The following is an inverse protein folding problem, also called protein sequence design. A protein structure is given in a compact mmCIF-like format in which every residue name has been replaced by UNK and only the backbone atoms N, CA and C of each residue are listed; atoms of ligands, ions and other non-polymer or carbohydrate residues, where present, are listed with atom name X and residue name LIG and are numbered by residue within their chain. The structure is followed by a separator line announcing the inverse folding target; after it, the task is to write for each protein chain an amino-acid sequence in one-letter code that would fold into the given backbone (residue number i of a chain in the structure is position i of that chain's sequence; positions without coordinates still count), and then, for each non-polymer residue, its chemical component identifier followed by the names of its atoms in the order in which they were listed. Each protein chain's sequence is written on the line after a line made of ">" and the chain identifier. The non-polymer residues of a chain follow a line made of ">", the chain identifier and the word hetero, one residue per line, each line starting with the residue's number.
data_IF_768938915991
#
_entry.id   IF_768938915991
#
_cell.length_a   1.000
_cell.length_b   1.000
_cell.length_c   1.000
_cell.angle_alpha   90.00
_cell.angle_beta   90.00
_cell.angle_gamma   90.00
#
_symmetry.space_group_name_H-M   'P 1'
#
loop_
_entity.id
_entity.type
_entity.pdbx_description
1 polymer ?
#
# COMPACT_ATOMS: atom_id res chain seq x y z
N UNK A 1 -66.94 20.00 32.85
CA UNK A 1 -66.24 18.83 32.71
C UNK A 1 -65.53 19.21 31.55
N UNK A 2 -63.71 19.10 32.21
CA UNK A 2 -63.11 19.51 31.09
C UNK A 2 -62.40 18.68 30.40
N UNK A 3 -62.11 18.35 29.08
CA UNK A 3 -61.75 17.85 28.07
C UNK A 3 -60.20 17.89 27.99
N UNK A 4 -59.62 17.31 28.14
CA UNK A 4 -58.18 17.25 28.66
C UNK A 4 -57.14 17.23 27.37
N UNK A 5 -56.65 17.60 26.69
CA UNK A 5 -55.60 17.20 25.44
C UNK A 5 -54.34 17.98 26.29
N UNK A 6 -53.43 16.48 25.96
CA UNK A 6 -51.82 16.77 26.33
C UNK A 6 -50.98 16.56 25.14
N UNK A 7 -50.63 17.02 24.53
CA UNK A 7 -49.05 16.53 23.60
C UNK A 7 -48.44 15.91 24.72
N UNK A 8 -47.30 15.38 23.69
CA UNK A 8 -45.74 15.63 24.04
C UNK A 8 -45.12 13.80 23.68
N UNK A 9 -43.85 13.88 23.12
CA UNK A 9 -42.44 13.20 22.76
C UNK A 9 -42.78 11.82 22.83
N UNK A 10 -42.78 11.46 21.33
CA UNK A 10 -42.31 10.13 21.04
C UNK A 10 -40.23 10.32 20.98
N UNK A 11 -39.88 9.83 22.20
CA UNK A 11 -38.30 9.56 22.28
C UNK A 11 -38.09 8.21 20.89
N UNK A 12 -37.50 8.81 19.94
CA UNK A 12 -36.84 7.80 19.05
C UNK A 12 -35.56 7.29 19.84
N UNK A 13 -35.47 6.47 20.68
CA UNK A 13 -34.00 5.75 20.63
C UNK A 13 -33.86 4.95 19.44
N UNK A 14 -32.57 5.18 18.79
CA UNK A 14 -31.79 4.20 17.73
C UNK A 14 -31.03 3.94 18.29
N UNK A 15 -30.27 3.06 19.65
CA UNK A 15 -29.42 2.25 19.65
C UNK A 15 -28.83 1.75 18.67
N UNK A 16 -27.40 2.02 17.97
CA UNK A 16 -26.78 0.98 16.99
C UNK A 16 -26.40 -0.47 18.04
N UNK A 17 -27.01 -1.42 17.67
CA UNK A 17 -26.62 -2.71 18.36
C UNK A 17 -25.76 -3.29 17.15
N UNK A 18 -24.12 -3.09 17.03
CA UNK A 18 -23.10 -4.18 16.45
C UNK A 18 -23.27 -5.63 17.50
N UNK A 19 -24.17 -6.70 16.60
CA UNK A 19 -23.78 -7.69 17.18
C UNK A 19 -23.94 -8.88 16.01
N UNK A 20 -22.62 -8.97 16.09
CA UNK A 20 -22.49 -10.81 15.19
C UNK A 20 -21.40 -11.01 15.50
N UNK A 21 -21.69 -12.25 16.17
CA UNK A 21 -21.16 -13.35 16.36
C UNK A 21 -20.13 -13.97 15.47
N UNK A 22 -18.71 -14.14 15.96
CA UNK A 22 -18.25 -14.51 14.55
C UNK A 22 -18.33 -16.24 14.44
N UNK A 23 -19.05 -16.76 13.84
CA UNK A 23 -19.09 -18.22 13.42
C UNK A 23 -18.05 -18.30 12.36
N UNK A 24 -17.35 -19.83 12.81
CA UNK A 24 -15.91 -19.93 12.08
C UNK A 24 -16.49 -20.15 10.28
N UNK A 25 -15.41 -19.16 9.93
CA UNK A 25 -15.31 -19.41 8.13
C UNK A 25 -14.04 -19.53 8.29
N UNK A 26 -13.29 -20.07 8.04
CA UNK A 26 -11.83 -20.45 7.23
C UNK A 26 -11.42 -19.97 6.13
N UNK A 27 -11.05 -19.17 5.87
CA UNK A 27 -10.50 -18.40 4.53
C UNK A 27 -10.49 -17.09 5.07
N UNK A 28 -9.92 -15.61 3.60
CA UNK A 28 -10.16 -14.67 3.63
C UNK A 28 -11.50 -14.10 3.06
N UNK A 29 -12.46 -13.86 3.71
CA UNK A 29 -13.65 -13.44 2.92
C UNK A 29 -13.47 -11.63 2.21
N UNK A 30 -13.26 -12.44 0.83
CA UNK A 30 -13.36 -11.13 0.33
C UNK A 30 -14.52 -10.46 0.48
N UNK A 31 -14.96 -9.45 1.18
CA UNK A 31 -15.48 -8.28 1.75
C UNK A 31 -15.99 -6.73 1.15
N UNK A 32 -14.54 -6.22 0.82
CA UNK A 32 -14.92 -5.11 -0.14
C UNK A 32 -15.91 -4.83 -1.25
N UNK A 33 -16.46 -3.84 -1.27
CA UNK A 33 -17.22 -3.50 -2.73
C UNK A 33 -15.81 -3.58 -3.93
N UNK A 34 -14.40 -3.15 -3.96
CA UNK A 34 -13.60 -3.40 -4.97
C UNK A 34 -13.20 -5.16 -5.07
N UNK A 35 -13.14 -6.00 -4.47
CA UNK A 35 -13.17 -7.04 -4.62
C UNK A 35 -14.52 -7.80 -5.00
N UNK A 36 -15.62 -7.37 -4.73
CA UNK A 36 -16.96 -7.69 -5.10
C UNK A 36 -17.03 -7.03 -6.81
N UNK A 37 -16.56 -5.98 -6.88
CA UNK A 37 -16.76 -5.36 -8.45
C UNK A 37 -15.68 -5.98 -9.16
N UNK A 38 -14.98 -6.21 -8.66
CA UNK A 38 -13.88 -7.51 -9.65
C UNK A 38 -13.83 -8.59 -9.64
N UNK A 39 -14.47 -8.99 -10.74
CA UNK A 39 -15.84 -10.03 -10.81
C UNK A 39 -14.65 -11.06 -12.44
N UNK A 40 -15.34 -11.90 -12.68
CA UNK A 40 -14.82 -12.92 -13.31
C UNK A 40 -13.75 -13.96 -13.50
N UNK A 41 -12.24 -13.19 -13.32
CA UNK A 41 -11.24 -13.32 -13.76
C UNK A 41 -9.75 -13.41 -12.44
N UNK A 42 -10.38 -14.00 -10.92
CA UNK A 42 -9.49 -14.22 -10.01
C UNK A 42 -8.78 -15.52 -10.33
N UNK A 43 -7.32 -15.44 -9.84
CA UNK A 43 -6.47 -16.14 -9.82
C UNK A 43 -6.03 -16.40 -8.47
N UNK A 44 -5.94 -17.83 -8.21
CA UNK A 44 -5.71 -17.72 -6.46
C UNK A 44 -3.70 -18.51 -6.72
N UNK A 45 -3.13 -17.69 -6.31
CA UNK A 45 -1.64 -18.08 -6.28
C UNK A 45 -1.15 -17.61 -5.30
N UNK A 46 0.45 -17.99 -5.16
CA UNK A 46 1.44 -17.44 -3.94
C UNK A 46 0.99 -17.89 -2.08
N UNK A 47 0.78 -18.54 -1.77
CA UNK A 47 -0.02 -19.29 -0.71
C UNK A 47 -0.95 -18.93 -0.33
N UNK A 48 -1.84 -18.86 -0.77
CA UNK A 48 -3.39 -18.83 -1.55
C UNK A 48 -4.22 -17.31 -1.44
N UNK A 49 -3.19 -16.42 -2.06
CA UNK A 49 -4.17 -14.78 -2.08
C UNK A 49 -4.75 -15.11 -2.81
N UNK A 50 -6.31 -14.36 -3.40
CA UNK A 50 -6.40 -15.04 -4.56
C UNK A 50 -6.82 -13.16 -5.48
N UNK A 51 -5.93 -13.40 -6.43
CA UNK A 51 -5.81 -12.05 -7.31
C UNK A 51 -7.03 -11.76 -8.22
N UNK A 52 -7.93 -10.64 -8.26
CA UNK A 52 -8.92 -10.07 -8.95
C UNK A 52 -8.33 -9.03 -9.75
N UNK A 53 -8.55 -8.94 -10.94
CA UNK A 53 -8.76 -7.73 -11.82
C UNK A 53 -9.51 -7.04 -11.97
N UNK A 54 -9.48 -5.45 -12.00
CA UNK A 54 -9.62 -4.34 -11.45
C UNK A 54 -10.02 -3.67 -12.87
N UNK A 55 -10.99 -2.92 -13.52
CA UNK A 55 -11.13 -2.22 -14.47
C UNK A 55 -11.05 -2.75 -15.75
N UNK A 56 -9.78 -2.02 -16.72
CA UNK A 56 -9.26 -3.42 -17.67
C UNK A 56 -8.34 -4.08 -17.79
N UNK A 57 -7.84 -4.25 -16.87
CA UNK A 57 -6.40 -5.34 -16.73
C UNK A 57 -7.11 -6.81 -17.06
N UNK A 58 -5.95 -7.44 -17.35
CA UNK A 58 -5.97 -8.99 -17.83
C UNK A 58 -4.97 -9.21 -16.81
N UNK A 59 -5.49 -10.66 -16.75
CA UNK A 59 -4.16 -11.60 -15.49
C UNK A 59 -4.66 -12.92 -15.83
N UNK A 60 -2.86 -13.43 -15.93
CA UNK A 60 -2.55 -14.37 -16.27
C UNK A 60 -1.67 -14.89 -15.41
N UNK A 61 -2.09 -16.48 -15.32
CA UNK A 61 -0.98 -17.50 -14.56
C UNK A 61 0.16 -17.62 -15.17
N UNK A 62 1.49 -17.43 -15.17
CA UNK A 62 2.64 -18.48 -15.94
C UNK A 62 3.74 -18.59 -15.26
N UNK A 63 4.37 -19.72 -15.58
CA UNK A 63 5.53 -20.31 -15.18
C UNK A 63 6.68 -19.09 -14.12
N UNK A 64 6.33 -18.21 -14.75
CA UNK A 64 7.36 -16.74 -14.09
C UNK A 64 6.92 -16.39 -12.90
N UNK A 65 5.42 -16.59 -13.23
CA UNK A 65 4.51 -15.53 -11.70
C UNK A 65 3.23 -15.09 -12.40
N UNK A 66 2.63 -14.03 -11.91
CA UNK A 66 1.35 -13.81 -12.26
C UNK A 66 1.64 -12.30 -13.09
N UNK A 67 0.96 -12.54 -14.57
CA UNK A 67 0.93 -11.48 -15.26
C UNK A 67 -0.07 -10.45 -15.61
N UNK A 68 0.01 -9.31 -15.61
CA UNK A 68 -0.70 -8.19 -15.39
C UNK A 68 -0.47 -7.32 -16.50
N UNK A 69 -1.85 -7.02 -17.48
CA UNK A 69 -1.25 -6.24 -18.72
C UNK A 69 -2.91 -5.40 -18.67
N UNK A 70 -2.59 -4.76 -19.80
CA UNK A 70 -4.13 -3.96 -19.99
C UNK A 70 -4.34 -2.74 -18.73
N UNK A 71 -3.33 -2.37 -18.23
CA UNK A 71 -3.22 -1.24 -17.66
C UNK A 71 -2.68 0.05 -18.49
N UNK A 72 -3.81 0.81 -18.65
CA UNK A 72 -4.10 2.04 -19.20
C UNK A 72 -4.34 3.16 -18.55
N UNK A 73 -4.97 2.90 -17.64
CA UNK A 73 -5.90 3.75 -16.82
C UNK A 73 -5.11 3.62 -15.25
N UNK A 74 -4.23 4.30 -14.75
CA UNK A 74 -4.07 4.73 -13.46
C UNK A 74 -4.56 4.60 -12.45
N UNK A 75 -5.60 4.53 -12.64
CA UNK A 75 -6.77 4.83 -10.97
C UNK A 75 -7.57 3.56 -11.54
N UNK A 76 -7.98 2.87 -12.51
CA UNK A 76 -8.98 1.47 -12.17
C UNK A 76 -8.55 0.77 -12.85
N UNK A 77 -7.32 0.40 -13.73
CA UNK A 77 -6.97 -1.05 -13.99
C UNK A 77 -5.69 -1.37 -13.42
N UNK A 78 -6.02 -2.48 -12.74
CA UNK A 78 -5.36 -3.28 -11.74
C UNK A 78 -5.43 -4.57 -11.12
N UNK A 79 -4.87 -4.94 -10.38
CA UNK A 79 -5.22 -5.93 -9.42
C UNK A 79 -6.20 -5.63 -7.94
N UNK A 80 -6.19 -6.41 -7.25
CA UNK A 80 -7.04 -6.55 -5.66
C UNK A 80 -7.08 -8.19 -5.16
N UNK A 81 -6.01 -8.09 -4.15
CA UNK A 81 -5.84 -9.09 -3.81
C UNK A 81 -6.58 -8.93 -2.35
N UNK A 82 -7.15 -10.00 -1.93
CA UNK A 82 -7.97 -10.51 -0.21
C UNK A 82 -6.83 -11.17 0.06
N UNK A 83 -6.86 -10.60 1.56
CA UNK A 83 -5.44 -10.91 2.46
C UNK A 83 -6.07 -11.54 3.70
N UNK A 84 -7.17 -11.37 4.01
CA UNK A 84 -7.36 -11.21 5.86
C UNK A 84 -6.72 -10.29 6.71
N UNK A 85 -6.89 -10.60 8.06
CA UNK A 85 -6.53 -9.14 8.71
C UNK A 85 -5.29 -9.74 8.34
N UNK A 86 -4.35 -8.98 8.19
CA UNK A 86 -2.83 -9.28 7.57
C UNK A 86 -1.79 -7.94 8.47
N UNK A 87 -0.80 -8.71 8.80
CA UNK A 87 -0.05 -7.69 9.71
C UNK A 87 1.00 -7.03 8.83
N UNK A 88 1.70 -7.65 7.98
CA UNK A 88 2.70 -7.91 6.67
C UNK A 88 2.10 -8.68 5.97
N UNK A 89 2.41 -7.86 4.57
CA UNK A 89 2.56 -8.21 2.77
C UNK A 89 3.78 -7.84 2.43
N UNK A 90 4.08 -8.54 1.62
CA UNK A 90 5.83 -8.31 0.90
C UNK A 90 5.02 -9.27 -1.14
N UNK A 91 5.28 -8.54 -1.94
CA UNK A 91 5.31 -8.90 -3.03
C UNK A 91 6.89 -8.86 -3.93
N UNK A 92 7.49 -9.44 -4.44
CA UNK A 92 8.35 -9.15 -5.28
C UNK A 92 7.73 -9.25 -6.62
N UNK A 93 7.86 -8.17 -7.62
CA UNK A 93 7.78 -7.66 -9.02
C UNK A 93 8.52 -7.50 -9.90
N UNK A 94 8.44 -7.45 -11.50
CA UNK A 94 9.03 -7.35 -12.55
C UNK A 94 8.18 -5.62 -12.81
N UNK A 95 8.07 -4.20 -12.70
CA UNK A 95 7.40 -3.11 -13.23
C UNK A 95 7.68 -2.92 -14.81
N UNK A 96 7.21 -3.25 -16.18
CA UNK A 96 7.39 -2.48 -17.09
C UNK A 96 6.80 -1.23 -17.39
N UNK A 97 7.69 0.11 -16.85
CA UNK A 97 6.55 1.19 -17.28
C UNK A 97 6.66 1.48 -18.42
N UNK A 98 7.47 0.84 -19.87
CA UNK A 98 7.01 1.31 -20.91
C UNK A 98 7.64 2.80 -21.47
N UNK A 99 6.68 3.59 -22.40
CA UNK A 99 7.00 4.98 -22.69
C UNK A 99 6.06 5.67 -22.19
N UNK A 100 6.32 7.10 -21.53
CA UNK A 100 5.60 8.22 -20.91
C UNK A 100 5.52 8.25 -19.63
N UNK A 101 4.79 8.70 -19.79
CA UNK A 101 4.32 9.68 -17.73
C UNK A 101 3.64 8.51 -16.65
N UNK A 102 4.06 7.42 -17.33
CA UNK A 102 3.35 6.06 -16.26
C UNK A 102 3.56 5.48 -14.73
N UNK A 103 2.87 4.88 -14.31
CA UNK A 103 2.92 5.06 -13.04
C UNK A 103 2.17 3.78 -12.77
N UNK A 104 2.52 2.72 -11.41
CA UNK A 104 2.31 1.91 -10.47
C UNK A 104 1.89 2.78 -8.82
N UNK A 105 0.66 2.51 -8.37
CA UNK A 105 0.11 2.74 -7.27
C UNK A 105 -0.21 1.55 -6.82
N UNK A 106 0.54 1.26 -5.38
CA UNK A 106 0.58 0.26 -4.25
C UNK A 106 -0.43 1.08 -3.60
N UNK A 107 -1.60 -0.01 -2.82
CA UNK A 107 -1.97 -0.08 -2.09
C UNK A 107 -2.71 -0.89 -0.88
N UNK A 108 -2.59 -0.23 0.61
CA UNK A 108 -3.20 -1.26 1.40
C UNK A 108 -4.64 -0.80 1.91
N UNK A 109 -5.51 -1.70 2.23
CA UNK A 109 -7.09 -1.30 2.47
C UNK A 109 -7.41 -1.38 4.01
N UNK A 110 -8.30 -1.66 4.67
CA UNK A 110 -8.27 -2.30 5.87
C UNK A 110 -9.61 -1.90 5.44
N UNK A 111 -10.88 -3.00 4.95
CA UNK A 111 -12.44 -3.01 4.28
C UNK A 111 -12.57 -2.25 3.17
N UNK A 112 -13.03 -1.29 3.53
CA UNK A 112 -13.67 -0.53 2.00
C UNK A 112 -12.49 1.02 2.23
N UNK A 113 -11.63 1.48 3.00
CA UNK A 113 -10.78 1.99 3.67
C UNK A 113 -9.38 1.74 2.98
N UNK A 114 -9.37 3.05 1.81
CA UNK A 114 -7.56 3.04 1.86
C UNK A 114 -6.63 3.66 3.02
N UNK A 115 -6.29 2.81 3.71
CA UNK A 115 -5.19 3.07 4.48
C UNK A 115 -3.47 4.16 4.14
N UNK A 116 -3.45 3.60 3.06
CA UNK A 116 -2.12 3.79 2.74
C UNK A 116 -1.90 3.37 0.95
N UNK A 117 -0.93 4.44 0.88
CA UNK A 117 -0.87 4.13 -0.76
C UNK A 117 0.71 4.13 -0.97
N UNK A 118 1.40 3.66 -1.91
CA UNK A 118 2.78 4.18 -2.73
C UNK A 118 2.78 3.54 -4.05
N UNK A 119 3.28 5.41 -4.60
CA UNK A 119 2.94 5.42 -5.78
C UNK A 119 4.40 5.64 -6.54
N UNK A 120 4.93 5.03 -7.80
CA UNK A 120 5.85 4.67 -8.08
C UNK A 120 6.01 5.43 -9.71
N UNK A 121 6.93 6.38 -10.01
CA UNK A 121 6.54 6.84 -11.39
C UNK A 121 8.03 7.02 -12.10
N UNK A 122 8.26 6.87 -13.46
CA UNK A 122 9.43 7.74 -13.81
C UNK A 122 9.27 9.36 -13.64
N UNK A 123 10.42 9.85 -13.52
CA UNK A 123 10.71 11.69 -13.62
C UNK A 123 10.05 12.03 -15.48
N UNK A 124 9.23 12.74 -15.71
CA UNK A 124 9.42 13.38 -17.01
C UNK A 124 10.39 13.73 -17.39
N UNK A 125 10.93 14.44 -16.45
CA UNK A 125 11.78 15.44 -16.61
C UNK A 125 13.43 14.86 -16.71
N UNK A 126 13.32 13.92 -15.88
CA UNK A 126 14.84 13.36 -15.92
C UNK A 126 14.82 11.88 -15.99
N UNK A 127 15.35 11.46 -17.13
CA UNK A 127 15.45 10.52 -17.22
C UNK A 127 16.19 9.52 -16.31
N UNK A 128 16.27 8.33 -15.99
CA UNK A 128 16.32 7.53 -15.01
C UNK A 128 16.31 7.97 -13.48
N UNK A 129 15.22 8.71 -13.68
CA UNK A 129 14.74 8.96 -12.45
C UNK A 129 13.53 8.38 -11.78
N UNK A 130 13.23 7.91 -10.81
CA UNK A 130 11.87 6.83 -10.42
C UNK A 130 11.52 8.03 -9.20
N UNK A 131 10.33 8.50 -9.22
CA UNK A 131 9.63 8.98 -8.28
C UNK A 131 9.01 8.16 -7.25
N UNK A 132 9.00 7.94 -5.98
CA UNK A 132 8.51 7.48 -5.20
C UNK A 132 7.79 8.25 -4.03
N UNK A 133 6.37 8.17 -3.82
CA UNK A 133 5.19 8.91 -3.17
C UNK A 133 4.45 8.30 -2.23
N UNK A 134 4.58 8.09 -1.19
CA UNK A 134 3.52 7.48 -0.38
C UNK A 134 2.57 8.41 0.12
N UNK A 135 1.59 8.07 0.79
CA UNK A 135 0.53 8.44 1.06
C UNK A 135 -0.18 7.95 2.60
N UNK A 136 -0.69 8.67 3.49
CA UNK A 136 -0.96 7.30 4.70
C UNK A 136 -2.31 8.50 5.23
N UNK A 137 -3.25 7.83 6.04
CA UNK A 137 -4.26 8.51 6.09
C UNK A 137 -4.79 8.39 7.65
N UNK A 138 -3.76 7.55 8.93
CA UNK A 138 -3.54 7.68 9.95
C UNK A 138 -4.25 8.89 10.68
N UNK A 139 -3.94 10.10 10.15
CA UNK A 139 -4.49 11.70 10.50
C UNK A 139 -5.50 12.07 9.51
N UNK A 140 -6.06 13.23 10.06
CA UNK A 140 -7.33 14.12 9.39
C UNK A 140 -6.31 14.28 8.50
N UNK A 141 -6.51 14.72 7.64
CA UNK A 141 -5.65 15.54 6.23
C UNK A 141 -4.27 15.10 5.66
N UNK A 142 -4.45 13.39 6.04
CA UNK A 142 -3.09 12.57 6.30
C UNK A 142 -2.03 12.56 7.19
N UNK A 143 -1.01 11.80 7.03
CA UNK A 143 0.12 11.71 7.99
C UNK A 143 1.34 12.27 7.56
N UNK A 144 1.68 12.84 8.33
CA UNK A 144 3.56 12.93 7.94
C UNK A 144 4.38 11.62 7.81
N UNK A 145 5.55 11.37 7.55
CA UNK A 145 6.17 10.30 7.43
C UNK A 145 7.82 10.52 7.36
N UNK A 146 8.51 10.11 8.02
CA UNK A 146 10.07 10.01 7.63
C UNK A 146 10.36 8.83 6.92
N UNK A 147 11.35 9.34 6.27
CA UNK A 147 12.51 8.25 5.29
C UNK A 147 14.35 7.45 6.40
N UNK A 148 13.85 6.15 5.81
CA UNK A 148 14.97 5.51 5.82
C UNK A 148 15.91 4.82 4.88
N UNK A 149 16.90 5.42 4.42
CA UNK A 149 17.35 4.74 3.03
C UNK A 149 18.77 3.94 3.65
N UNK A 150 18.65 2.56 3.28
CA UNK A 150 19.54 1.72 3.69
C UNK A 150 20.86 1.19 2.08
N UNK A 151 21.64 0.67 2.49
CA UNK A 151 22.37 0.32 1.48
C UNK A 151 23.06 -1.26 2.13
N UNK A 152 22.59 -2.42 1.73
CA UNK A 152 22.75 -3.77 1.70
C UNK A 152 22.55 -3.90 3.41
N UNK A 153 21.62 -3.27 3.64
CA UNK A 153 20.59 -3.08 4.84
C UNK A 153 21.37 -2.61 6.08
N UNK A 154 22.52 -1.86 5.88
CA UNK A 154 23.21 -0.78 6.65
C UNK A 154 22.21 1.02 6.49
N UNK A 155 22.52 1.56 7.32
CA UNK A 155 21.61 2.55 7.49
C UNK A 155 22.52 4.05 6.71
N UNK A 156 22.21 4.27 5.50
CA UNK A 156 23.15 5.78 4.73
C UNK A 156 22.42 6.65 5.07
N UNK A 157 21.02 7.10 5.79
CA UNK A 157 20.26 8.15 5.97
C UNK A 157 19.28 7.72 7.07
N UNK A 158 18.99 8.48 8.02
CA UNK A 158 17.87 7.78 8.99
C UNK A 158 17.39 8.56 9.07
N UNK A 159 15.98 8.30 9.41
CA UNK A 159 14.36 9.07 10.07
C UNK A 159 14.61 10.64 9.40
N UNK A 160 14.78 10.39 8.27
CA UNK A 160 14.85 11.84 7.35
C UNK A 160 13.38 12.21 7.52
N UNK A 161 12.91 13.60 7.81
CA UNK A 161 11.61 13.78 7.87
C UNK A 161 11.17 14.14 6.32
N UNK A 162 9.95 13.88 6.02
CA UNK A 162 9.40 13.63 4.75
C UNK A 162 9.88 15.33 4.07
N UNK A 163 9.70 16.66 4.77
CA UNK A 163 9.68 17.88 4.19
C UNK A 163 11.45 18.07 3.69
N UNK A 164 12.41 17.30 4.32
CA UNK A 164 13.35 17.06 3.78
C UNK A 164 14.05 17.07 2.51
N UNK A 165 13.01 16.49 1.83
CA UNK A 165 12.93 15.84 0.34
C UNK A 165 11.97 16.19 -0.21
N UNK A 166 12.38 17.61 -1.55
CA UNK A 166 11.29 18.09 -1.84
C UNK A 166 10.48 17.25 -2.43
N UNK A 167 10.77 16.25 -3.40
CA UNK A 167 9.98 15.26 -3.51
C UNK A 167 11.19 14.11 -3.78
N UNK A 168 10.73 13.27 -3.62
CA UNK A 168 11.90 11.58 -3.43
C UNK A 168 12.24 11.27 -5.06
N UNK A 169 13.40 11.94 -5.10
CA UNK A 169 13.54 11.11 -6.77
C UNK A 169 15.07 10.40 -6.87
N UNK A 170 14.85 9.38 -6.84
CA UNK A 170 15.88 8.25 -7.24
C UNK A 170 16.50 8.24 -8.19
N UNK A 171 17.44 8.57 -8.10
CA UNK A 171 18.43 8.06 -9.57
C UNK A 171 19.18 6.88 -9.88
N UNK A 172 18.56 6.23 -10.79
CA UNK A 172 18.93 4.77 -10.99
C UNK A 172 19.61 4.37 -12.14
N UNK A 173 21.32 4.42 -11.34
CA UNK A 173 22.28 4.27 -12.56
C UNK A 173 21.70 3.44 -14.08
N UNK A 174 21.19 2.66 -13.86
CA UNK A 174 20.18 1.93 -14.84
C UNK A 174 18.88 1.73 -14.92
N UNK A 175 18.30 2.48 -15.19
CA UNK A 175 16.87 2.68 -15.58
C UNK A 175 16.67 1.77 -16.47
N UNK A 176 16.83 0.65 -15.97
CA UNK A 176 15.64 -0.61 -17.55
C UNK A 176 14.33 -0.16 -17.67
N UNK A 177 13.79 -0.47 -18.90
CA UNK A 177 12.66 -0.23 -19.00
C UNK A 177 11.44 -1.00 -17.99
N UNK A 178 12.74 -2.10 -17.21
CA UNK A 178 11.96 -2.85 -16.29
C UNK A 178 12.74 -2.71 -15.20
N UNK A 179 11.76 -3.09 -13.96
CA UNK A 179 12.24 -2.61 -12.40
C UNK A 179 12.30 -3.68 -11.85
N UNK A 180 12.82 -4.69 -11.34
CA UNK A 180 12.99 -5.26 -10.53
C UNK A 180 13.04 -5.16 -9.12
N UNK A 181 12.11 -5.19 -8.26
CA UNK A 181 11.50 -4.58 -7.11
C UNK A 181 10.94 -5.92 -5.89
N UNK A 182 11.29 -5.05 -4.60
CA UNK A 182 10.81 -5.66 -3.40
C UNK A 182 9.79 -4.95 -2.52
N UNK A 183 8.23 -4.62 -2.69
CA UNK A 183 7.65 -4.01 -2.17
C UNK A 183 6.99 -4.70 -0.94
N UNK A 184 7.22 -3.92 -0.08
CA UNK A 184 6.96 -4.79 1.91
C UNK A 184 5.41 -3.52 2.24
N UNK A 185 4.46 -3.78 2.47
CA UNK A 185 3.29 -3.55 3.50
C UNK A 185 3.51 -4.00 4.28
N UNK A 186 3.57 -3.28 5.61
CA UNK A 186 3.54 -3.81 7.27
C UNK A 186 3.04 -2.95 7.98
N UNK A 187 2.46 -2.80 8.82
CA UNK A 187 2.15 -2.36 10.29
C UNK A 187 2.94 -2.87 11.23
N UNK A 188 3.54 -1.65 11.99
CA UNK A 188 4.23 -1.91 13.53
C UNK A 188 3.21 -2.66 14.45
N UNK A 189 4.04 -3.64 15.14
CA UNK A 189 3.84 -4.48 16.21
C UNK A 189 4.45 -3.64 17.59
N UNK A 190 4.06 -3.28 18.78
CA UNK A 190 4.47 -2.25 19.44
C UNK A 190 6.32 -2.26 19.87
N UNK A 191 7.07 -1.66 19.57
CA UNK A 191 8.54 -1.92 19.86
C UNK A 191 9.30 -1.59 18.52
N UNK A 192 9.25 -0.50 17.65
CA UNK A 192 9.82 -1.22 16.64
C UNK A 192 11.62 -0.97 16.96
N UNK A 193 12.59 -1.15 16.50
CA UNK A 193 13.69 -1.31 16.54
C UNK A 193 14.25 0.17 16.07
N UNK A 194 13.31 1.62 15.97
CA UNK A 194 13.71 2.54 15.43
C UNK A 194 13.42 3.30 16.57
N UNK A 195 12.82 2.81 17.40
CA UNK A 195 12.73 3.91 18.72
C UNK A 195 11.69 5.11 18.84
N UNK A 196 10.62 5.18 19.40
CA UNK A 196 9.45 6.02 19.19
C UNK A 196 7.94 5.37 19.13
N UNK A 197 6.99 6.12 19.75
CA UNK A 197 5.89 5.56 20.27
C UNK A 197 5.34 5.49 18.70
N UNK A 198 5.64 4.44 17.82
CA UNK A 198 5.12 4.67 16.04
C UNK A 198 3.62 3.08 16.43
N UNK A 199 3.76 2.94 17.31
CA UNK A 199 2.29 1.49 17.44
C UNK A 199 1.45 2.06 16.00
N UNK A 200 1.35 0.47 14.99
CA UNK A 200 0.28 1.20 13.98
C UNK A 200 0.47 1.93 13.09
N UNK A 201 1.58 2.55 13.05
CA UNK A 201 1.90 2.92 11.49
C UNK A 201 2.09 2.02 10.78
N UNK A 202 1.48 2.89 9.27
CA UNK A 202 2.11 1.66 7.82
C UNK A 202 3.46 2.08 7.85
N UNK A 203 3.65 0.90 7.22
CA UNK A 203 5.15 1.02 6.76
C UNK A 203 5.03 0.55 5.34
N UNK A 204 5.72 1.44 4.41
CA UNK A 204 6.20 1.00 2.66
C UNK A 204 7.94 0.92 2.81
N UNK A 205 8.09 -0.73 2.40
CA UNK A 205 9.73 -0.58 2.19
C UNK A 205 9.91 -1.03 0.55
N UNK A 206 10.44 -0.51 0.08
CA UNK A 206 10.98 -0.37 -1.53
C UNK A 206 12.16 -0.93 -1.71
N UNK A 207 12.82 -2.23 -2.04
CA UNK A 207 14.26 -2.84 -2.48
C UNK A 207 14.18 -2.68 -3.97
N UNK A 208 15.20 -2.46 -4.72
CA UNK A 208 15.64 -2.48 -5.45
C UNK A 208 16.45 -3.44 -5.53
N UNK A 209 16.49 -4.99 -6.47
CA UNK A 209 17.22 -6.41 -6.30
C UNK A 209 18.28 -6.05 -7.02
N UNK A 210 18.34 -5.44 -8.08
CA UNK A 210 19.42 -5.47 -9.25
C UNK A 210 19.87 -4.04 -9.18
N UNK A 211 19.47 -2.85 -8.72
CA UNK A 211 19.72 -1.35 -8.76
C UNK A 211 20.79 -0.66 -7.27
N UNK A 212 21.02 0.18 -7.25
CA UNK A 212 21.59 0.79 -6.20
C UNK A 212 20.52 2.33 -6.56
N UNK A 213 19.95 3.20 -6.23
CA UNK A 213 19.92 4.34 -6.06
C UNK A 213 20.37 5.52 -5.71
N UNK A 214 20.31 6.96 -5.71
CA UNK A 214 21.07 7.97 -5.84
C UNK A 214 19.56 8.91 -4.89
N UNK A 215 19.78 9.19 -3.99
CA UNK A 215 18.80 10.73 -3.59
C UNK A 215 19.71 11.62 -3.05
N UNK A 216 19.10 12.44 -3.76
CA UNK A 216 19.93 14.11 -3.16
C UNK A 216 19.17 14.65 -1.82
N UNK A 217 19.25 15.19 -0.83
CA UNK A 217 18.99 15.71 0.16
C UNK A 217 18.89 17.52 -0.11
N UNK A 218 17.86 18.39 0.52
CA UNK A 218 17.53 19.21 -0.40
C UNK A 218 18.96 19.97 0.11
N UNK A 219 19.64 19.79 0.83
CA UNK A 219 21.34 20.43 1.68
C UNK A 219 22.29 20.14 0.53
N UNK A 220 21.86 19.49 -0.41
CA UNK A 220 22.65 19.00 -1.31
C UNK A 220 23.65 17.63 -1.54
N UNK A 221 23.45 17.17 -0.16
CA UNK A 221 23.92 15.93 0.27
C UNK A 221 23.40 14.71 -0.63
N UNK A 222 24.43 13.66 -1.07
CA UNK A 222 23.71 12.71 -2.21
C UNK A 222 23.81 11.94 -1.30
N UNK A 223 22.97 10.55 -0.74
CA UNK A 223 23.18 9.21 -0.31
C UNK A 223 22.43 8.07 -1.16
N UNK A 224 23.32 7.37 -0.85
CA UNK A 224 23.16 5.95 -1.94
C UNK A 224 22.82 4.71 -1.16
N UNK A 225 21.45 4.29 -1.72
CA UNK A 225 20.96 3.37 -1.22
C UNK A 225 20.40 1.75 -2.32
N UNK A 226 19.92 0.62 -1.61
CA UNK A 226 19.28 -0.19 -2.63
C UNK A 226 17.62 -0.66 -1.82
N UNK A 227 17.50 0.18 -0.72
CA UNK A 227 16.39 -0.20 0.10
C UNK A 227 16.03 1.49 0.40
N UNK A 228 14.85 1.57 0.34
CA UNK A 228 14.30 2.84 1.45
C UNK A 228 12.67 2.02 2.41
N UNK A 229 12.84 3.08 2.69
CA UNK A 229 11.68 2.60 3.87
C UNK A 229 11.00 3.82 4.06
N UNK A 230 9.51 4.30 4.33
CA UNK A 230 8.80 4.98 4.73
C UNK A 230 7.77 4.60 6.05
N UNK A 231 8.25 5.45 6.77
CA UNK A 231 7.27 5.07 8.06
C UNK A 231 6.45 6.39 8.45
N UNK A 232 4.62 5.86 8.31
CA UNK A 232 3.91 6.86 9.49
C UNK A 232 4.68 7.32 10.33
N UNK A 233 4.41 8.85 10.59
CA UNK A 233 4.54 9.51 12.08
C UNK A 233 2.40 9.44 12.44
N UNK A 234 2.20 9.06 13.49
CA UNK A 234 0.77 8.98 13.72
C UNK A 234 0.80 10.61 14.21
N UNK A 235 -0.67 11.21 14.54
CA UNK A 235 -1.01 12.42 15.62
C UNK A 235 -1.30 11.84 16.83
N UNK A 236 -1.10 12.70 18.01
CA UNK A 236 -1.66 12.42 19.39
C UNK A 236 -3.11 11.94 18.30
N UNK A 237 -3.66 10.93 19.78
CA UNK A 237 -5.12 9.91 19.68
C UNK A 237 -5.30 9.91 17.86
N UNK A 238 -4.63 9.94 17.33
CA UNK A 238 -4.92 9.13 15.84
C UNK A 238 -4.77 7.74 15.99
N UNK A 239 -6.39 7.09 15.36
CA UNK A 239 -6.48 5.39 15.51
C UNK A 239 -5.29 4.45 15.24
N UNK A 240 -4.45 3.79 15.53
CA UNK A 240 -3.56 2.39 14.98
C UNK A 240 -4.10 2.01 14.39
N UNK A 241 -3.54 1.25 13.16
CA UNK A 241 -3.83 0.46 11.91
C UNK A 241 -4.15 -1.10 12.83
N UNK A 242 -5.23 -1.65 13.18
CA UNK A 242 -4.69 -2.97 13.65
C UNK A 242 -4.70 -4.03 13.01
N UNK A 243 -4.62 -3.80 11.42
CA UNK A 243 -4.99 -4.92 10.45
C UNK A 243 -5.13 -4.34 9.00
N UNK A 244 -4.81 -4.42 8.01
CA UNK A 244 -5.60 -4.32 6.14
C UNK A 244 -5.92 -5.57 6.11
N UNK A 245 -7.01 -5.62 5.30
CA UNK A 245 -7.58 -6.92 4.68
C UNK A 245 -7.59 -7.26 2.89
N UNK A 246 -7.22 -5.91 2.90
CA UNK A 246 -6.69 -6.27 0.85
C UNK A 246 -5.40 -5.52 1.05
N UNK A 247 -4.94 -5.63 -0.17
CA UNK A 247 -3.83 -5.19 -1.19
C UNK A 247 -3.87 -5.15 -2.35
N UNK A 248 -3.61 -3.87 -3.14
CA UNK A 248 -3.62 -3.95 -4.62
C UNK A 248 -2.56 -3.25 -5.20
N UNK A 249 -2.77 -2.87 -6.58
CA UNK A 249 -2.02 -2.15 -7.26
C UNK A 249 -2.84 -1.90 -8.68
N UNK A 250 -3.27 -0.30 -8.79
CA UNK A 250 -3.40 0.21 -9.95
C UNK A 250 -2.40 0.99 -10.75
N UNK A 251 -2.49 0.85 -12.12
CA UNK A 251 -1.17 1.09 -12.95
C UNK A 251 -1.97 2.17 -14.32
N UNK A 252 -0.88 2.58 -14.94
CA UNK A 252 -1.19 2.66 -16.28
C UNK A 252 0.22 2.02 -17.10
N UNK A 253 0.83 1.22 -16.76
CA UNK A 253 2.59 0.81 -17.39
C UNK A 253 2.15 -0.33 -18.36
N UNK A 254 3.00 -0.37 -18.68
CA UNK A 254 2.73 -2.02 -20.28
C UNK A 254 2.72 -3.35 -19.22
N UNK A 255 3.35 -3.36 -18.19
CA UNK A 255 2.96 -4.87 -17.99
C UNK A 255 3.57 -4.71 -16.50
N UNK A 256 2.80 -5.87 -15.14
CA UNK A 256 3.37 -6.04 -14.20
C UNK A 256 3.43 -7.22 -14.25
N UNK A 257 4.84 -8.24 -13.69
CA UNK A 257 4.84 -9.37 -13.46
C UNK A 257 5.25 -9.72 -11.81
N UNK A 258 4.17 -9.95 -11.16
CA UNK A 258 4.24 -10.69 -9.78
C UNK A 258 5.19 -12.35 -9.98
N UNK A 259 6.48 -11.83 -9.13
CA UNK A 259 7.25 -12.93 -9.03
C UNK A 259 6.80 -14.00 -7.63
N UNK A 260 6.62 -13.34 -6.49
CA UNK A 260 6.39 -13.79 -5.49
C UNK A 260 5.45 -12.80 -4.23
N UNK A 261 4.65 -13.59 -3.94
CA UNK A 261 3.84 -12.95 -2.75
C UNK A 261 3.86 -13.89 -1.29
N UNK A 262 3.98 -12.90 0.00
CA UNK A 262 3.49 -13.57 1.35
C UNK A 262 2.62 -12.92 2.08
N UNK A 263 1.80 -13.14 2.78
CA UNK A 263 1.74 -12.46 4.38
C UNK A 263 1.54 -12.88 5.38
N UNK A 264 1.57 -12.05 6.27
CA UNK A 264 1.45 -12.54 7.87
C UNK A 264 0.24 -11.93 8.19
N UNK A 265 -0.32 -13.05 8.91
CA UNK A 265 -2.07 -12.88 9.24
C UNK A 265 -2.29 -12.32 11.29
N UNK A 266 -2.45 -11.37 11.02
CA UNK A 266 -3.03 -10.95 12.73
C UNK A 266 -3.29 -12.62 13.12
N UNK A 267 -2.67 -12.39 14.35
CA UNK A 267 -3.31 -13.48 15.29
C UNK A 267 -3.85 -13.52 16.57
N UNK A 268 -4.32 -12.00 16.34
CA UNK A 268 -5.11 -11.31 17.91
C UNK A 268 -6.34 -10.98 17.24
#
# INVERSE_FOLDING_TARGET
>A
MFMGRLLTATMLGVFAGCQAEPSQESGPKATSQEVTAATDNCVNRFEGITHCTTGNAALEATDEGLVITGLANQEQDGIVGAVGRAESWRQRSIVDFGEGDKAVTYYGRNEDQVISTLRMAPDPDHPGVLRLRPTFTGSPGGSTYTVTVRDHGEPTAYKLPYGYLDELRMALAEMQRLNRLAATFSRTEGGSSLGGDTQGACIWTVRFEEASFQLTLKDGTEVTGDEIEFVEELADGAYPYSSFTHIGMTGAVDKVTVLDESVTLNSK
#
